data_IF_990591944940
#
_entry.id   IF_990591944940
#
_cell.length_a   1.000
_cell.length_b   1.000
_cell.length_c   1.000
_cell.angle_alpha   90.00
_cell.angle_beta   90.00
_cell.angle_gamma   90.00
#
_symmetry.space_group_name_H-M   'P 1'
#
loop_
_entity.id
_entity.type
_entity.pdbx_description
1 polymer ?
#
# COMPACT_ATOMS: atom_id res chain seq x y z
N UNK A 1 40.38 -6.20 -20.90
CA UNK A 1 39.34 -7.19 -20.50
C UNK A 1 38.27 -6.08 -20.00
N UNK A 2 37.45 -5.59 -20.83
CA UNK A 2 36.50 -4.64 -20.08
C UNK A 2 35.13 -5.40 -19.46
N UNK A 3 34.87 -5.04 -18.78
CA UNK A 3 33.87 -5.11 -17.47
C UNK A 3 32.58 -4.89 -18.31
N UNK A 4 31.87 -5.90 -18.95
CA UNK A 4 30.84 -5.45 -19.80
C UNK A 4 29.55 -5.86 -18.48
N UNK A 5 28.94 -5.00 -17.91
CA UNK A 5 27.46 -4.66 -18.13
C UNK A 5 26.56 -5.85 -17.30
N UNK A 6 26.50 -5.82 -16.01
CA UNK A 6 25.36 -6.33 -14.93
C UNK A 6 24.01 -5.31 -15.78
N UNK A 7 23.43 -6.17 -16.09
CA UNK A 7 22.18 -5.30 -16.70
C UNK A 7 21.21 -5.16 -15.29
N UNK A 8 21.03 -4.11 -15.38
CA UNK A 8 20.54 -3.62 -14.02
C UNK A 8 19.07 -3.72 -14.10
N UNK A 9 18.35 -4.94 -13.46
CA UNK A 9 16.88 -5.32 -13.35
C UNK A 9 16.12 -3.90 -13.42
N UNK A 10 15.26 -3.76 -14.50
CA UNK A 10 14.64 -3.03 -14.18
C UNK A 10 13.74 -2.82 -13.15
N UNK A 11 13.33 -1.30 -12.19
CA UNK A 11 12.36 -1.66 -11.52
C UNK A 11 11.05 -1.91 -11.45
N UNK A 12 10.29 -2.06 -10.44
CA UNK A 12 8.86 -2.34 -10.75
C UNK A 12 8.04 -1.45 -11.03
N UNK A 13 8.28 -0.15 -10.45
CA UNK A 13 7.71 1.31 -10.87
C UNK A 13 8.09 1.33 -12.99
N UNK A 14 9.05 0.49 -13.48
CA UNK A 14 8.90 1.16 -14.78
C UNK A 14 8.98 0.09 -15.42
N UNK A 15 8.19 -1.04 -14.63
CA UNK A 15 7.88 -2.77 -15.29
C UNK A 15 6.24 -1.76 -16.07
N UNK A 16 5.33 -1.86 -14.46
CA UNK A 16 4.12 -0.96 -14.54
C UNK A 16 3.67 0.04 -14.99
N UNK A 17 4.23 1.36 -14.68
CA UNK A 17 4.26 2.40 -15.71
C UNK A 17 3.47 3.26 -14.93
N UNK A 18 3.85 4.86 -14.83
CA UNK A 18 2.55 5.84 -13.97
C UNK A 18 1.13 5.28 -14.05
N UNK A 19 0.80 5.55 -15.60
CA UNK A 19 -0.53 5.65 -15.56
C UNK A 19 -1.49 4.15 -15.06
N UNK A 20 -0.33 3.40 -15.36
CA UNK A 20 -1.43 1.83 -14.85
C UNK A 20 -1.16 2.20 -13.30
N UNK A 21 -0.37 2.41 -12.46
CA UNK A 21 0.00 2.66 -11.18
C UNK A 21 -1.34 3.70 -11.05
N UNK A 22 -1.53 4.54 -11.51
CA UNK A 22 -3.42 5.56 -11.18
C UNK A 22 -4.34 4.40 -11.17
N UNK A 23 -4.16 3.80 -12.30
CA UNK A 23 -5.20 3.00 -12.89
C UNK A 23 -6.06 1.97 -11.88
N UNK A 24 -5.00 1.59 -11.11
CA UNK A 24 -4.96 0.13 -10.16
C UNK A 24 -5.55 0.75 -8.85
N UNK A 25 -4.91 2.15 -8.62
CA UNK A 25 -5.26 2.82 -7.16
C UNK A 25 -6.70 3.47 -7.26
N UNK A 26 -7.01 3.48 -8.64
CA UNK A 26 -8.34 4.57 -9.17
C UNK A 26 -9.35 2.94 -8.85
N UNK A 27 -9.29 2.01 -9.34
CA UNK A 27 -9.85 0.42 -9.15
C UNK A 27 -9.95 0.18 -7.76
N UNK A 28 -9.07 0.29 -6.96
CA UNK A 28 -9.27 -0.52 -5.50
C UNK A 28 -9.68 0.76 -4.96
N UNK A 29 -9.56 1.58 -4.96
CA UNK A 29 -10.44 2.63 -3.89
C UNK A 29 -11.72 2.45 -4.35
N UNK A 30 -12.67 2.26 -5.88
CA UNK A 30 -13.88 1.92 -6.02
C UNK A 30 -14.23 0.50 -5.22
N UNK A 31 -13.70 -0.38 -4.92
CA UNK A 31 -13.83 -1.20 -4.58
C UNK A 31 -13.79 -1.44 -3.14
N UNK A 32 -13.15 -0.37 -2.56
CA UNK A 32 -12.96 -0.09 -0.98
C UNK A 32 -14.07 0.20 -0.36
N UNK A 33 -14.62 2.00 -1.30
CA UNK A 33 -15.64 2.69 -1.01
C UNK A 33 -16.80 1.13 -1.34
N UNK A 34 -17.55 0.51 -2.14
CA UNK A 34 -18.12 -0.21 -2.20
C UNK A 34 -17.95 -1.16 -1.52
N UNK A 35 -17.23 -1.68 -0.40
CA UNK A 35 -17.20 -2.88 0.53
C UNK A 35 -17.37 -2.47 2.12
N UNK A 36 -18.69 -3.04 2.11
CA UNK A 36 -19.44 -3.32 3.64
C UNK A 36 -18.77 -2.60 5.06
N UNK A 37 -17.69 -3.86 5.04
CA UNK A 37 -16.48 -3.83 6.15
C UNK A 37 -15.55 -2.63 5.84
N UNK A 38 -15.53 -2.30 4.80
CA UNK A 38 -13.94 -1.21 4.45
C UNK A 38 -14.27 0.49 4.53
N UNK A 39 -15.95 0.39 3.64
CA UNK A 39 -15.89 1.55 3.48
C UNK A 39 -15.88 2.85 4.51
N UNK A 40 -16.12 2.79 5.86
CA UNK A 40 -16.09 3.07 7.12
C UNK A 40 -15.25 3.41 7.33
N UNK A 41 -14.05 3.47 6.98
CA UNK A 41 -12.52 4.11 6.93
C UNK A 41 -12.26 4.67 6.24
N UNK A 42 -12.66 4.58 5.02
CA UNK A 42 -12.51 5.73 4.39
C UNK A 42 -13.50 6.90 4.08
N UNK A 43 -14.52 7.12 4.75
CA UNK A 43 -15.89 7.80 4.87
C UNK A 43 -15.13 9.39 5.48
N UNK A 44 -13.86 9.60 6.02
CA UNK A 44 -13.31 10.79 6.55
C UNK A 44 -12.75 11.84 5.33
N UNK A 45 -12.49 11.06 4.29
CA UNK A 45 -11.81 11.16 2.96
C UNK A 45 -12.50 12.39 2.13
N UNK A 46 -12.86 13.45 1.90
CA UNK A 46 -13.20 14.86 1.57
C UNK A 46 -13.05 14.77 -0.47
N UNK A 47 -12.02 14.92 -0.47
CA UNK A 47 -11.77 14.73 -1.83
C UNK A 47 -10.35 13.35 -2.60
N UNK A 48 -11.72 12.23 -2.77
CA UNK A 48 -10.94 11.18 -3.48
C UNK A 48 -9.76 11.12 -4.51
N UNK A 49 -10.09 12.36 -5.53
CA UNK A 49 -8.59 12.23 -6.94
C UNK A 49 -7.22 12.77 -6.18
N UNK A 50 -7.73 13.82 -5.41
CA UNK A 50 -6.61 14.07 -4.41
C UNK A 50 -5.70 12.82 -3.93
N UNK A 51 -6.58 12.33 -2.91
CA UNK A 51 -6.37 11.27 -2.34
C UNK A 51 -5.42 9.94 -2.74
N UNK A 52 -5.75 9.52 -4.22
CA UNK A 52 -5.83 8.44 -4.67
C UNK A 52 -4.84 8.89 -5.95
N UNK A 53 -4.44 10.28 -5.86
CA UNK A 53 -2.97 10.36 -6.70
C UNK A 53 -1.82 10.84 -6.27
N UNK A 54 -2.31 11.00 -4.33
CA UNK A 54 -1.22 10.76 -2.98
C UNK A 54 -0.81 9.15 -3.36
N UNK A 55 -1.58 8.10 -3.17
CA UNK A 55 -1.82 6.73 -2.69
C UNK A 55 -1.06 6.34 -4.34
N UNK A 56 -1.02 6.65 -5.58
CA UNK A 56 -0.56 6.41 -6.51
C UNK A 56 0.60 6.96 -6.67
N UNK A 57 1.26 8.24 -5.80
CA UNK A 57 2.45 8.58 -5.99
C UNK A 57 3.62 7.90 -4.78
N UNK A 58 2.81 7.04 -3.50
CA UNK A 58 3.29 6.54 -2.44
C UNK A 58 3.52 5.10 -3.31
N UNK A 59 2.97 4.29 -3.81
CA UNK A 59 3.44 2.89 -4.84
C UNK A 59 4.31 2.81 -5.53
N UNK A 60 4.49 4.28 -6.73
CA UNK A 60 5.29 4.23 -7.19
C UNK A 60 7.02 4.37 -7.13
N UNK A 61 6.50 5.42 -5.65
CA UNK A 61 7.86 5.42 -4.67
C UNK A 61 8.21 4.54 -4.44
N UNK A 62 7.38 3.51 -3.42
CA UNK A 62 7.68 2.29 -3.16
C UNK A 62 7.81 1.20 -3.93
N UNK A 63 7.99 1.19 -5.55
CA UNK A 63 7.96 0.28 -6.27
C UNK A 63 9.60 0.61 -7.27
N UNK A 64 10.04 1.51 -6.74
CA UNK A 64 11.87 2.36 -7.06
C UNK A 64 11.51 3.35 -7.46
N UNK A 65 10.20 4.15 -7.61
CA UNK A 65 10.23 5.42 -9.06
C UNK A 65 11.20 6.38 -8.00
N UNK A 66 11.45 7.61 -8.58
CA UNK A 66 11.94 8.86 -7.73
C UNK A 66 10.52 9.50 -7.62
N UNK A 67 10.37 10.28 -6.53
CA UNK A 67 9.65 11.32 -6.24
C UNK A 67 10.32 12.34 -6.09
N UNK A 68 9.97 13.53 -6.95
CA UNK A 68 10.99 15.19 -6.60
C UNK A 68 10.52 15.50 -4.98
N UNK A 69 11.33 14.95 -4.47
CA UNK A 69 10.78 16.13 -3.01
C UNK A 69 9.68 15.21 -2.03
N UNK A 70 9.75 14.53 -1.33
CA UNK A 70 8.48 14.70 -0.31
C UNK A 70 8.89 14.16 0.93
N UNK A 71 8.05 15.54 1.69
CA UNK A 71 8.11 14.95 3.56
C UNK A 71 8.10 13.50 3.69
N UNK A 72 8.54 12.69 4.46
CA UNK A 72 7.97 11.57 4.72
C UNK A 72 6.63 11.16 5.04
N UNK A 73 6.19 9.99 4.47
CA UNK A 73 4.79 9.51 4.24
C UNK A 73 4.91 9.36 5.62
N UNK A 74 3.60 10.01 6.17
CA UNK A 74 3.73 9.40 7.83
C UNK A 74 2.46 8.33 7.98
N UNK A 75 2.51 7.36 7.38
CA UNK A 75 1.87 5.90 7.52
C UNK A 75 1.43 5.99 8.80
N UNK A 76 2.64 6.00 10.17
CA UNK A 76 2.01 5.45 11.52
C UNK A 76 0.25 6.61 11.75
N UNK A 77 1.11 8.11 11.72
CA UNK A 77 0.04 8.78 12.32
C UNK A 77 -1.14 9.53 11.49
N UNK A 78 -1.32 8.59 10.27
CA UNK A 78 -2.32 8.75 9.45
C UNK A 78 -3.56 7.48 9.45
N UNK A 79 -2.80 6.52 10.21
CA UNK A 79 -3.41 5.16 10.33
C UNK A 79 -3.76 5.00 11.25
N UNK A 80 -3.03 5.35 12.32
CA UNK A 80 -3.53 4.87 13.72
C UNK A 80 -5.26 5.49 14.18
N UNK A 81 -5.54 6.87 13.85
CA UNK A 81 -6.71 7.10 14.39
C UNK A 81 -8.34 5.86 13.87
N UNK A 82 -7.41 5.22 12.45
CA UNK A 82 -8.55 4.74 12.06
C UNK A 82 -9.09 3.37 12.64
N UNK A 83 -8.09 3.23 13.79
CA UNK A 83 -9.00 1.56 15.42
C UNK A 83 -8.36 0.39 13.53
N UNK A 84 -7.60 0.46 13.30
CA UNK A 84 -7.61 -0.56 12.51
C UNK A 84 -7.75 -1.82 13.21
N UNK A 85 -7.49 -2.93 13.44
CA UNK A 85 -8.00 -4.55 13.61
C UNK A 85 -6.81 -5.77 12.64
N UNK A 86 -7.05 -6.55 13.09
CA UNK A 86 -6.14 -7.95 12.27
C UNK A 86 -7.16 -7.93 10.63
N UNK A 87 -8.52 -8.13 11.16
CA UNK A 87 -9.45 -8.38 10.16
C UNK A 87 -9.50 -7.48 8.60
N UNK A 88 -9.19 -5.72 9.42
CA UNK A 88 -9.19 -5.31 8.54
C UNK A 88 -8.23 -5.13 7.78
N UNK A 89 -7.01 -5.47 7.89
CA UNK A 89 -5.42 -5.74 7.08
C UNK A 89 -5.91 -6.40 6.62
N UNK A 90 -6.12 -7.72 6.50
CA UNK A 90 -6.68 -8.93 5.78
C UNK A 90 -7.39 -8.73 4.80
N UNK A 91 -8.79 -7.59 5.36
CA UNK A 91 -9.89 -7.63 3.99
C UNK A 91 -9.18 -6.58 2.83
N UNK A 92 -8.31 -5.17 3.38
CA UNK A 92 -7.30 -4.99 2.96
C UNK A 92 -6.49 -5.50 2.19
N UNK A 93 -5.65 -6.19 2.18
CA UNK A 93 -4.36 -7.01 1.38
C UNK A 93 -5.58 -8.22 0.49
N UNK A 94 -6.71 -8.67 0.66
CA UNK A 94 -7.49 -9.33 -0.12
C UNK A 94 -7.91 -8.58 -1.59
N UNK A 95 -8.67 -7.61 -1.17
CA UNK A 95 -9.17 -6.21 -1.74
C UNK A 95 -8.06 -6.04 -2.79
N UNK A 96 -7.07 -5.47 -2.92
CA UNK A 96 -5.60 -5.41 -2.94
C UNK A 96 -4.93 -6.05 -3.98
N UNK A 97 -4.95 -7.61 -3.62
CA UNK A 97 -4.59 -8.91 -4.46
C UNK A 97 -5.67 -8.74 -5.64
N UNK A 98 -7.04 -9.03 -5.46
CA UNK A 98 -8.05 -9.18 -6.42
C UNK A 98 -8.15 -7.83 -7.43
N UNK A 99 -7.67 -6.57 -7.26
CA UNK A 99 -7.53 -5.64 -7.55
C UNK A 99 -6.42 -5.56 -8.88
N UNK A 100 -5.09 -5.98 -8.08
CA UNK A 100 -3.73 -6.14 -8.83
C UNK A 100 -4.22 -7.27 -10.20
N UNK A 101 -4.43 -8.29 -9.86
CA UNK A 101 -4.73 -9.65 -10.47
C UNK A 101 -5.75 -9.25 -12.00
N UNK A 102 -6.71 -7.99 -11.46
CA UNK A 102 -7.69 -7.60 -12.39
C UNK A 102 -6.92 -6.76 -13.58
N UNK A 103 -6.09 -5.99 -13.00
CA UNK A 103 -5.19 -4.69 -13.68
C UNK A 103 -4.14 -4.59 -14.13
N UNK A 104 -3.67 -5.91 -13.70
CA UNK A 104 -1.89 -6.68 -14.66
C UNK A 104 -1.99 -7.74 -14.68
N UNK A 105 -0.57 -8.07 -15.73
CA UNK A 105 -0.52 -9.38 -15.77
C UNK A 105 0.42 -10.14 -14.27
N UNK A 106 0.00 -11.58 -14.04
CA UNK A 106 0.16 -12.05 -12.98
C UNK A 106 1.25 -11.82 -12.23
N UNK A 107 2.42 -11.79 -13.22
CA UNK A 107 3.81 -11.74 -12.64
C UNK A 107 4.25 -10.53 -12.02
N UNK A 108 3.51 -9.34 -12.40
CA UNK A 108 3.60 -7.97 -12.02
C UNK A 108 2.66 -7.72 -10.86
N UNK A 109 1.59 -8.58 -10.55
CA UNK A 109 0.50 -8.51 -9.78
C UNK A 109 1.00 -8.82 -8.32
N UNK A 110 1.65 -10.26 -8.28
CA UNK A 110 2.66 -10.92 -7.70
C UNK A 110 3.75 -10.52 -6.89
N UNK A 111 4.47 -9.46 -7.75
CA UNK A 111 5.90 -8.80 -7.59
C UNK A 111 5.01 -7.23 -6.26
N UNK A 112 3.97 -6.42 -6.89
CA UNK A 112 3.53 -5.54 -6.24
C UNK A 112 2.78 -6.45 -4.90
N UNK A 113 2.56 -6.98 -5.09
CA UNK A 113 1.25 -7.71 -3.45
C UNK A 113 2.00 -8.16 -2.78
N UNK A 114 3.40 -8.70 -2.76
CA UNK A 114 4.17 -9.00 -2.32
C UNK A 114 4.93 -7.21 -1.38
N UNK A 115 5.08 -6.56 -2.04
CA UNK A 115 5.83 -5.75 -1.36
C UNK A 115 4.35 -4.77 -0.68
N UNK A 116 3.30 -5.16 -0.81
CA UNK A 116 1.83 -4.50 0.00
C UNK A 116 2.25 -5.25 1.10
N UNK A 117 1.92 -6.85 1.18
CA UNK A 117 2.14 -7.35 2.46
C UNK A 117 3.24 -7.19 2.82
N UNK A 118 4.93 -6.71 2.82
CA UNK A 118 5.43 -6.56 4.07
C UNK A 118 5.45 -5.29 4.56
N UNK A 119 5.10 -3.92 3.84
CA UNK A 119 4.16 -2.65 4.68
C UNK A 119 3.46 -3.16 4.87
N UNK A 120 2.11 -3.88 4.85
CA UNK A 120 1.02 -4.15 5.64
C UNK A 120 1.39 -4.93 6.93
N UNK A 121 2.19 -5.66 7.03
CA UNK A 121 2.31 -6.17 8.28
C UNK A 121 3.60 -5.58 9.57
N UNK A 122 4.46 -4.27 8.87
CA UNK A 122 4.88 -3.77 9.69
C UNK A 122 3.97 -2.84 10.14
N UNK A 123 2.60 -2.04 9.41
CA UNK A 123 2.26 -1.19 9.64
C UNK A 123 1.11 -1.96 10.87
N UNK A 124 0.90 -3.42 10.58
CA UNK A 124 -0.08 -4.18 11.58
C UNK A 124 0.68 -3.91 12.62
N UNK A 125 1.81 -4.80 12.76
CA UNK A 125 2.56 -4.35 14.08
C UNK A 125 2.70 -3.50 14.66
N UNK A 126 2.73 -2.33 14.13
CA UNK A 126 3.23 -1.08 14.68
C UNK A 126 1.42 -0.42 15.69
N UNK A 127 0.52 -0.36 14.83
CA UNK A 127 -1.13 -0.72 15.40
C UNK A 127 -1.37 -1.43 16.68
N UNK A 128 -1.04 -2.59 16.56
CA UNK A 128 -1.22 -3.75 17.16
C UNK A 128 -0.91 -2.98 18.79
N UNK A 129 0.97 -3.71 18.25
CA UNK A 129 1.72 -3.43 19.64
C UNK A 129 1.38 -1.99 20.55
N UNK A 130 1.08 -0.76 19.72
CA UNK A 130 0.78 0.64 20.28
C UNK A 130 0.20 0.66 20.87
N UNK A 131 -1.21 -0.73 20.96
CA UNK A 131 -2.35 -0.78 21.85
C UNK A 131 -2.27 -1.85 22.72
N UNK A 132 -1.22 -2.72 22.64
CA UNK A 132 -0.91 -3.55 24.31
C UNK A 132 -0.80 -2.28 25.21
N UNK A 133 -1.38 -2.52 26.40
CA UNK A 133 -1.22 -2.03 27.58
C UNK A 133 0.15 -3.02 28.20
N UNK A 134 1.20 -2.07 28.46
CA UNK A 134 1.92 -2.64 28.88
C UNK A 134 1.56 -3.25 30.93
N UNK A 135 1.24 -4.74 30.37
CA UNK A 135 1.08 -5.56 31.69
C UNK A 135 2.43 -5.65 32.11
N UNK A 136 2.75 -5.40 33.62
CA UNK A 136 4.13 -5.99 34.58
C UNK A 136 2.97 -6.89 34.85
N UNK A 137 2.91 -8.24 34.61
CA UNK A 137 2.95 -9.49 35.42
C UNK A 137 3.69 -9.55 36.03
N UNK A 138 4.00 -9.03 37.60
CA UNK A 138 5.51 -9.04 38.08
C UNK A 138 4.42 -10.72 39.41
N UNK A 139 5.06 -11.63 39.54
CA UNK A 139 4.64 -13.01 40.23
C UNK A 139 4.66 -12.09 41.72
#
# INVERSE_FOLDING_TARGET
MDSGNASARKPLCAMIERARVDVVVHAFYDKLRAHPEMSGFFSHIEDFAQHEQHIAVFWWWAMGGRAERQRPFDMNGRHQPLGLNERAFEQWLAIFCETLHEQLPRELAEAWFDLAQGIGANLQRMMLEGKRPFILDRL
#
